data_IF_160967157524
#
_entry.id   IF_160967157524
#
_cell.length_a   1.000
_cell.length_b   1.000
_cell.length_c   1.000
_cell.angle_alpha   90.00
_cell.angle_beta   90.00
_cell.angle_gamma   90.00
#
_symmetry.space_group_name_H-M   'P 1'
#
loop_
_entity.id
_entity.type
_entity.pdbx_description
1 polymer ?
#
# COMPACT_ATOMS: atom_id res chain seq x y z
N UNK A 1 -22.47 33.97 -25.18
CA UNK A 1 -23.00 34.66 -23.74
C UNK A 1 -23.65 33.58 -22.89
N UNK A 2 -23.38 33.02 -21.49
CA UNK A 2 -23.42 31.41 -20.82
C UNK A 2 -22.24 30.58 -21.83
N UNK A 3 -21.91 29.96 -21.25
CA UNK A 3 -21.49 29.10 -19.53
C UNK A 3 -22.09 27.93 -19.39
N UNK A 4 -21.27 27.24 -18.43
CA UNK A 4 -21.59 26.11 -18.21
C UNK A 4 -21.12 24.81 -19.43
N UNK A 5 -20.02 23.81 -18.83
CA UNK A 5 -19.65 23.54 -17.57
C UNK A 5 -18.55 22.61 -17.30
N UNK A 6 -17.26 22.48 -17.92
CA UNK A 6 -16.33 21.61 -17.49
C UNK A 6 -16.10 20.56 -16.43
N UNK A 7 -16.71 19.44 -15.60
CA UNK A 7 -16.23 18.31 -15.02
C UNK A 7 -15.59 17.66 -15.03
N UNK A 8 -14.00 18.18 -15.20
CA UNK A 8 -13.19 17.37 -15.49
C UNK A 8 -12.56 16.63 -14.23
N UNK A 9 -12.28 14.97 -14.08
CA UNK A 9 -12.35 14.25 -12.96
C UNK A 9 -10.99 13.70 -13.33
N UNK A 10 -9.61 13.82 -12.94
CA UNK A 10 -8.51 13.31 -12.78
C UNK A 10 -7.91 12.99 -11.53
N UNK A 11 -7.85 11.57 -11.60
CA UNK A 11 -7.19 10.75 -10.16
C UNK A 11 -6.74 9.70 -11.11
N UNK A 12 -5.70 8.68 -11.26
CA UNK A 12 -4.29 9.47 -9.72
C UNK A 12 -4.10 8.14 -9.12
N UNK A 13 -2.94 7.45 -9.04
CA UNK A 13 -2.45 5.71 -9.11
C UNK A 13 -1.92 5.43 -7.61
N UNK A 14 -0.54 5.03 -7.20
CA UNK A 14 -0.27 4.67 -5.86
C UNK A 14 0.43 5.48 -5.36
N UNK A 15 0.21 4.99 -3.48
CA UNK A 15 1.32 5.40 -2.54
C UNK A 15 1.02 5.40 -1.37
N UNK A 16 1.52 4.36 -0.71
CA UNK A 16 1.18 4.91 1.00
C UNK A 16 0.13 4.51 1.91
N UNK A 17 -0.14 3.39 2.52
CA UNK A 17 -1.81 2.95 3.69
C UNK A 17 -0.87 3.09 5.45
N UNK A 18 -1.63 4.02 5.73
CA UNK A 18 -0.75 4.36 7.12
C UNK A 18 -1.26 5.31 8.04
N UNK A 19 -0.97 5.31 9.37
CA UNK A 19 -1.14 5.51 10.49
C UNK A 19 -1.34 6.94 10.74
N UNK A 20 -1.97 7.43 12.55
CA UNK A 20 -2.13 8.65 12.60
C UNK A 20 -1.79 8.30 14.49
N UNK A 21 -0.79 8.11 14.56
CA UNK A 21 0.03 7.91 16.03
C UNK A 21 -0.21 9.64 16.98
N UNK A 22 -1.60 10.14 17.43
CA UNK A 22 -2.05 11.22 17.56
C UNK A 22 -1.63 11.16 19.33
N UNK A 23 -0.24 11.37 19.73
CA UNK A 23 0.20 11.55 21.17
C UNK A 23 1.15 12.41 21.09
N UNK A 24 0.96 12.94 21.91
CA UNK A 24 1.77 14.49 22.64
C UNK A 24 1.46 15.82 21.32
N UNK A 25 1.78 16.77 22.38
CA UNK A 25 2.13 17.99 21.24
C UNK A 25 0.81 19.08 20.66
N UNK A 26 -0.32 19.10 21.99
CA UNK A 26 -1.43 20.16 22.10
C UNK A 26 -1.22 21.37 23.24
N UNK A 27 -0.33 22.09 22.61
CA UNK A 27 -0.30 23.80 23.90
C UNK A 27 -1.68 24.15 23.63
N UNK A 28 -2.16 24.40 24.94
CA UNK A 28 -3.41 25.42 24.97
C UNK A 28 -4.97 25.24 25.32
N UNK A 29 -5.02 24.51 26.01
CA UNK A 29 -6.20 23.94 26.33
C UNK A 29 -6.28 23.77 28.17
N UNK A 30 -6.40 25.23 28.67
CA UNK A 30 -6.35 25.31 30.31
C UNK A 30 -8.33 25.11 30.45
N UNK A 31 -8.16 23.84 30.52
CA UNK A 31 -9.92 24.09 31.34
C UNK A 31 -10.00 22.78 31.48
N UNK A 32 -10.55 22.55 32.99
CA UNK A 32 -11.73 21.78 33.50
C UNK A 32 -11.50 20.18 33.54
N UNK A 33 -11.34 19.30 32.45
CA UNK A 33 -11.60 18.27 31.91
C UNK A 33 -10.16 17.30 31.37
N UNK A 34 -8.74 18.50 31.36
CA UNK A 34 -7.44 17.84 30.76
C UNK A 34 -7.13 16.76 31.44
N UNK A 35 -7.36 16.02 32.85
CA UNK A 35 -6.75 15.01 33.13
C UNK A 35 -7.18 13.58 32.80
N UNK A 36 -8.58 13.28 32.89
CA UNK A 36 -8.51 12.24 31.77
C UNK A 36 -8.01 12.04 30.49
N UNK A 37 -8.34 13.16 29.85
CA UNK A 37 -7.59 13.23 28.49
C UNK A 37 -6.11 12.49 28.55
N UNK A 38 -5.16 13.27 29.35
CA UNK A 38 -4.12 13.25 29.30
C UNK A 38 -3.77 11.30 30.09
N UNK A 39 -5.01 11.51 30.71
CA UNK A 39 -4.43 10.10 31.74
C UNK A 39 -4.61 8.64 30.56
N UNK A 40 -5.42 9.07 29.53
CA UNK A 40 -5.97 8.02 28.62
C UNK A 40 -4.92 8.29 27.57
N UNK A 41 -3.88 9.24 27.47
CA UNK A 41 -2.68 9.49 25.97
C UNK A 41 -1.31 8.94 26.56
N UNK A 42 -1.66 8.78 27.85
CA UNK A 42 -0.36 8.27 28.95
C UNK A 42 -0.69 6.60 29.30
N UNK A 43 -1.45 6.20 28.72
CA UNK A 43 -1.54 4.43 28.31
C UNK A 43 -0.04 4.20 27.60
N UNK A 44 1.12 3.74 28.14
CA UNK A 44 2.43 3.09 27.80
C UNK A 44 1.53 2.28 26.81
N UNK A 45 2.08 1.61 25.59
CA UNK A 45 1.18 0.69 24.17
C UNK A 45 1.79 -0.13 25.61
N UNK A 46 0.73 -1.45 24.99
CA UNK A 46 0.81 -2.72 24.79
C UNK A 46 2.67 -3.22 24.31
N UNK A 47 3.77 -3.47 25.08
CA UNK A 47 5.14 -3.35 24.11
C UNK A 47 5.12 -3.53 23.02
N UNK A 48 5.43 -2.43 22.10
CA UNK A 48 5.43 -2.28 21.03
C UNK A 48 6.68 -3.24 20.37
N UNK A 49 6.07 -4.22 19.68
CA UNK A 49 7.06 -5.15 18.75
C UNK A 49 8.22 -3.73 18.10
N UNK A 50 9.32 -4.05 18.48
CA UNK A 50 10.00 -2.93 18.73
C UNK A 50 10.88 -2.79 16.86
N UNK A 51 9.93 -2.78 15.99
CA UNK A 51 10.42 -2.31 14.62
C UNK A 51 10.70 -0.67 14.36
N UNK A 52 10.60 0.10 15.30
CA UNK A 52 10.98 1.47 15.36
C UNK A 52 12.72 1.23 15.71
N UNK A 53 12.47 0.44 16.78
CA UNK A 53 14.19 0.65 17.68
C UNK A 53 14.94 -0.02 16.70
N UNK A 54 14.94 -0.81 15.81
CA UNK A 54 15.68 -1.38 15.02
C UNK A 54 16.11 -0.90 13.95
N UNK A 55 15.45 0.35 13.44
CA UNK A 55 15.62 0.51 11.76
C UNK A 55 16.78 1.40 11.78
N UNK A 56 17.35 1.20 10.97
CA UNK A 56 18.93 2.00 10.69
C UNK A 56 18.77 3.48 9.73
N UNK A 57 19.72 4.85 9.99
CA UNK A 57 19.31 5.55 9.66
C UNK A 57 20.18 5.57 7.86
N UNK A 58 20.19 6.02 6.86
CA UNK A 58 20.88 5.70 5.91
C UNK A 58 22.20 6.75 5.46
N UNK A 59 22.93 5.55 5.01
CA UNK A 59 24.60 6.48 4.48
C UNK A 59 23.87 7.81 3.73
N UNK A 60 24.92 8.86 4.16
CA UNK A 60 24.87 9.94 3.95
C UNK A 60 25.06 9.98 2.22
N UNK A 61 25.56 9.30 1.20
CA UNK A 61 25.39 9.14 -0.28
C UNK A 61 24.17 8.68 -0.55
N UNK A 62 23.58 8.00 0.02
CA UNK A 62 22.51 7.40 -0.13
C UNK A 62 21.20 8.70 0.03
N UNK A 63 21.04 9.14 0.86
CA UNK A 63 20.47 10.31 1.63
C UNK A 63 21.11 11.06 0.43
N UNK A 64 21.88 11.53 -0.28
CA UNK A 64 22.10 12.30 -1.54
C UNK A 64 21.71 11.99 -2.80
N UNK A 65 21.62 10.58 -3.19
CA UNK A 65 20.60 10.19 -4.44
C UNK A 65 18.76 10.28 -3.72
N UNK A 66 18.43 9.80 -2.67
CA UNK A 66 16.93 10.03 -2.44
C UNK A 66 16.38 11.58 -2.40
N UNK A 67 17.40 12.32 -2.16
CA UNK A 67 17.08 13.87 -2.47
C UNK A 67 16.83 14.41 -3.93
N UNK A 68 17.86 13.41 -4.76
CA UNK A 68 17.82 13.76 -6.06
C UNK A 68 16.90 13.03 -6.74
N UNK A 69 16.34 12.11 -6.01
CA UNK A 69 14.74 11.24 -6.61
C UNK A 69 13.88 11.82 -6.04
N UNK A 70 13.68 12.67 -5.30
CA UNK A 70 12.76 13.29 -4.71
C UNK A 70 12.78 14.47 -5.43
N UNK A 71 13.61 15.24 -6.09
CA UNK A 71 13.26 16.70 -6.62
C UNK A 71 13.25 16.22 -8.24
N UNK A 72 13.31 15.24 -8.36
CA UNK A 72 13.33 14.56 -10.07
C UNK A 72 11.95 14.24 -10.20
N UNK A 73 11.06 13.75 -9.08
CA UNK A 73 9.93 13.63 -8.67
C UNK A 73 8.94 14.81 -9.13
N UNK A 74 9.39 16.05 -8.76
CA UNK A 74 8.58 17.32 -8.39
C UNK A 74 8.87 18.38 -10.06
N UNK A 75 9.82 17.72 -10.71
CA UNK A 75 10.17 18.37 -11.98
C UNK A 75 9.16 17.53 -13.19
N UNK A 76 8.87 18.16 -13.97
CA UNK A 76 8.44 18.13 -15.30
C UNK A 76 9.49 18.27 -15.90
N UNK A 77 9.65 17.32 -16.85
CA UNK A 77 10.66 17.47 -17.93
C UNK A 77 12.52 17.54 -17.34
N UNK A 78 12.73 17.59 -16.42
CA UNK A 78 14.36 16.80 -16.14
C UNK A 78 14.77 15.80 -16.27
N UNK A 79 15.81 16.14 -17.10
CA UNK A 79 16.91 14.48 -17.34
C UNK A 79 17.06 13.82 -16.50
N UNK A 80 16.84 12.30 -16.52
CA UNK A 80 17.12 11.72 -15.58
C UNK A 80 19.24 11.60 -15.43
N UNK A 81 19.81 11.49 -14.35
CA UNK A 81 21.22 11.32 -14.71
C UNK A 81 21.44 10.14 -13.82
N UNK A 82 22.18 8.73 -14.28
CA UNK A 82 22.44 7.20 -13.40
C UNK A 82 23.46 7.86 -12.57
N UNK A 83 24.06 8.48 -12.41
CA UNK A 83 25.52 8.78 -11.67
C UNK A 83 24.94 8.70 -10.35
N UNK A 84 23.72 10.26 -10.47
CA UNK A 84 23.24 10.56 -9.17
C UNK A 84 22.17 9.49 -8.20
N UNK A 85 22.51 8.48 -9.03
CA UNK A 85 21.94 7.18 -7.80
C UNK A 85 22.54 6.24 -7.71
N UNK A 86 23.76 5.61 -8.33
CA UNK A 86 24.16 4.58 -8.45
C UNK A 86 24.91 4.63 -6.95
N UNK A 87 24.81 5.38 -6.05
CA UNK A 87 25.24 5.06 -4.72
C UNK A 87 23.50 4.28 -3.41
N UNK A 88 22.28 4.58 -4.27
CA UNK A 88 21.30 4.18 -4.02
C UNK A 88 21.02 2.81 -4.04
N UNK A 89 21.49 2.62 -5.40
CA UNK A 89 21.12 1.88 -6.05
C UNK A 89 22.19 0.58 -5.47
N UNK A 90 23.61 0.75 -5.32
CA UNK A 90 24.58 0.06 -5.20
C UNK A 90 24.63 -0.72 -3.60
N UNK A 91 23.79 0.32 -2.80
CA UNK A 91 23.48 0.23 -1.21
C UNK A 91 22.21 -0.75 -1.24
N UNK A 92 21.22 -0.80 -2.19
CA UNK A 92 20.36 -1.70 -2.14
C UNK A 92 20.61 -3.37 -2.47
N UNK A 93 21.38 -3.36 -3.99
CA UNK A 93 22.12 -4.28 -4.35
C UNK A 93 23.04 -5.26 -3.38
N UNK A 94 23.67 -4.61 -2.28
CA UNK A 94 24.75 -5.40 -1.65
C UNK A 94 23.61 -5.41 -0.11
N UNK A 95 22.08 -5.01 0.25
CA UNK A 95 22.33 -5.63 1.65
C UNK A 95 21.48 -7.30 1.27
N UNK A 96 21.75 -7.45 2.76
CA UNK A 96 21.59 -9.01 3.24
C UNK A 96 20.10 -9.12 2.71
N UNK A 97 19.72 -10.33 2.27
CA UNK A 97 18.56 -10.94 1.18
C UNK A 97 17.19 -10.91 2.42
N UNK A 98 17.50 -10.82 3.85
CA UNK A 98 17.39 -11.28 4.76
C UNK A 98 16.52 -9.64 5.19
N UNK A 99 15.20 -8.79 4.77
CA UNK A 99 14.49 -7.99 5.37
C UNK A 99 15.38 -6.77 5.92
N UNK A 100 16.29 -5.81 5.43
CA UNK A 100 16.63 -4.58 6.12
C UNK A 100 15.59 -3.61 6.40
N UNK A 101 15.49 -2.91 7.23
CA UNK A 101 14.59 -1.66 7.64
C UNK A 101 15.89 -0.43 7.84
N UNK A 102 14.74 0.53 7.82
CA UNK A 102 15.68 1.77 7.10
C UNK A 102 14.84 3.25 7.32
N UNK A 103 15.24 4.02 7.99
CA UNK A 103 14.36 5.62 8.45
C UNK A 103 15.57 6.35 7.38
N UNK A 104 14.93 6.66 5.94
CA UNK A 104 15.46 8.10 5.22
C UNK A 104 14.71 9.63 6.34
N UNK A 105 16.21 10.72 5.53
CA UNK A 105 15.65 11.45 6.32
C UNK A 105 13.71 12.07 5.69
N UNK A 106 13.13 12.93 7.03
CA UNK A 106 12.04 13.18 6.48
C UNK A 106 12.35 14.60 5.22
N UNK A 107 11.21 14.29 4.61
CA UNK A 107 11.35 15.11 3.26
C UNK A 107 10.27 16.50 2.91
N UNK A 108 9.93 17.35 2.84
CA UNK A 108 8.63 18.02 2.44
C UNK A 108 7.93 18.22 4.00
N UNK A 109 8.27 18.21 4.94
CA UNK A 109 7.52 18.07 6.12
C UNK A 109 6.67 16.48 6.51
N UNK A 110 7.01 15.44 5.26
CA UNK A 110 6.69 14.40 5.28
C UNK A 110 7.64 12.97 6.03
N UNK A 111 7.70 12.10 6.93
CA UNK A 111 8.39 11.54 7.84
C UNK A 111 8.84 9.99 6.71
N UNK A 112 9.55 9.44 6.74
CA UNK A 112 9.78 8.60 5.59
C UNK A 112 10.31 7.01 6.11
N UNK A 113 10.14 5.77 5.85
CA UNK A 113 10.67 4.66 5.86
C UNK A 113 11.02 4.01 5.03
N UNK A 114 11.78 2.53 4.22
CA UNK A 114 12.30 1.80 3.36
C UNK A 114 12.55 0.44 4.02
N UNK A 115 12.07 -0.74 3.42
CA UNK A 115 12.23 -1.93 3.84
C UNK A 115 13.09 -2.65 2.37
N UNK A 116 14.12 -3.17 2.41
CA UNK A 116 14.98 -3.85 1.36
C UNK A 116 14.95 -5.20 1.34
N UNK A 117 14.45 -5.76 0.22
CA UNK A 117 13.60 -7.42 0.31
C UNK A 117 14.59 -7.88 -0.87
N UNK A 118 15.44 -9.17 -1.25
CA UNK A 118 15.29 -10.18 -2.01
C UNK A 118 14.28 -10.97 -2.66
N UNK A 119 13.74 -10.64 -3.97
CA UNK A 119 12.68 -11.39 -4.75
C UNK A 119 12.93 -12.26 -4.95
N UNK A 120 13.12 -13.61 -5.24
CA UNK A 120 13.68 -14.88 -5.93
C UNK A 120 12.93 -15.05 -6.84
N UNK A 121 13.22 -14.44 -8.05
CA UNK A 121 12.91 -14.24 -9.50
C UNK A 121 13.50 -13.03 -10.61
N UNK A 122 13.70 -13.51 -11.62
CA UNK A 122 14.36 -12.38 -12.72
C UNK A 122 13.41 -11.41 -12.59
N UNK A 123 14.27 -10.01 -12.71
CA UNK A 123 13.57 -8.97 -13.17
C UNK A 123 12.48 -9.07 -14.13
N UNK A 124 12.30 -9.21 -15.49
CA UNK A 124 11.56 -9.24 -15.95
C UNK A 124 10.08 -9.98 -15.65
N UNK A 125 10.21 -10.66 -14.97
CA UNK A 125 9.32 -11.59 -14.37
C UNK A 125 8.36 -11.22 -12.90
N UNK A 126 9.02 -10.08 -12.32
CA UNK A 126 8.46 -9.15 -10.93
C UNK A 126 7.78 -8.12 -12.20
N UNK A 127 8.72 -7.34 -13.24
CA UNK A 127 8.23 -6.18 -14.31
C UNK A 127 6.85 -6.71 -14.34
N UNK A 128 6.91 -7.86 -15.66
CA UNK A 128 5.76 -8.38 -15.80
C UNK A 128 4.39 -8.18 -14.82
N UNK A 129 4.47 -9.11 -13.89
CA UNK A 129 4.07 -9.04 -12.70
C UNK A 129 3.40 -7.55 -12.26
N UNK A 130 4.24 -7.09 -12.10
CA UNK A 130 3.65 -5.59 -11.33
C UNK A 130 3.43 -4.53 -12.25
N UNK A 131 3.60 -4.91 -13.50
CA UNK A 131 2.90 -3.44 -14.76
C UNK A 131 2.33 -4.38 -16.22
N UNK A 132 2.02 -5.61 -16.13
CA UNK A 132 1.84 -6.31 -17.73
C UNK A 132 0.65 -5.46 -17.51
N UNK A 133 -0.18 -4.82 -18.65
CA UNK A 133 -1.57 -4.21 -19.01
C UNK A 133 -2.74 -5.25 -18.83
N UNK A 134 -3.75 -5.11 -17.85
CA UNK A 134 -4.68 -6.04 -17.25
C UNK A 134 -4.15 -6.61 -16.35
N UNK A 135 -3.49 -6.55 -15.55
CA UNK A 135 -3.35 -7.09 -13.82
C UNK A 135 -2.84 -5.37 -13.24
N UNK A 136 -4.45 -5.58 -12.68
CA UNK A 136 -4.25 -4.05 -11.78
C UNK A 136 -3.32 -4.32 -10.57
N UNK A 137 -2.99 -3.58 -9.98
CA UNK A 137 -2.20 -3.34 -8.77
C UNK A 137 -2.79 -4.38 -7.70
N UNK A 138 -4.31 -3.92 -7.16
CA UNK A 138 -4.77 -4.49 -6.27
C UNK A 138 -5.19 -5.86 -6.33
N UNK A 139 -4.72 -6.65 -7.68
CA UNK A 139 -4.37 -8.27 -7.47
C UNK A 139 -3.13 -8.64 -6.87
N UNK A 140 -2.72 -7.90 -6.65
CA UNK A 140 -0.53 -8.29 -6.20
C UNK A 140 -0.47 -7.76 -5.24
N UNK A 141 -1.22 -6.45 -4.47
CA UNK A 141 -0.97 -5.38 -3.67
C UNK A 141 -1.81 -5.64 -2.24
N UNK A 142 -2.76 -6.48 -2.33
CA UNK A 142 -3.79 -7.15 -2.00
C UNK A 142 -3.90 -6.84 -0.23
N UNK A 143 -2.92 -6.54 0.50
CA UNK A 143 -2.88 -6.39 2.03
C UNK A 143 -2.45 -4.67 1.86
N UNK A 144 -2.15 -3.82 0.85
CA UNK A 144 -2.52 -2.21 0.57
C UNK A 144 -3.11 -1.56 0.13
N UNK A 145 -3.99 -2.91 -0.89
CA UNK A 145 -5.21 -1.91 -1.74
C UNK A 145 -6.60 -2.35 -1.81
N UNK A 146 -7.23 -1.65 -1.22
CA UNK A 146 -9.00 -2.23 -2.20
C UNK A 146 -8.79 -2.18 -3.47
N UNK A 147 -8.88 -1.40 -4.29
CA UNK A 147 -8.39 -1.10 -5.80
C UNK A 147 -7.66 -0.13 -6.09
N UNK A 148 -7.58 0.03 -7.02
CA UNK A 148 -6.86 0.76 -8.35
C UNK A 148 -7.73 0.52 -9.23
N UNK A 149 -7.43 1.50 -10.41
CA UNK A 149 -7.90 1.79 -11.69
C UNK A 149 -7.22 2.87 -12.77
N UNK A 150 -7.45 2.56 -13.88
CA UNK A 150 -6.32 3.60 -14.46
C UNK A 150 -7.06 4.61 -15.33
N UNK A 151 -7.10 6.18 -15.26
CA UNK A 151 -7.50 7.24 -16.07
C UNK A 151 -7.31 6.61 -17.36
N UNK A 152 -6.39 6.38 -17.72
CA UNK A 152 -6.17 6.06 -19.33
C UNK A 152 -5.21 4.82 -19.39
N UNK A 153 -5.46 3.47 -19.83
CA UNK A 153 -4.94 2.53 -19.94
C UNK A 153 -3.95 2.51 -21.14
N UNK A 154 -4.26 3.54 -22.00
CA UNK A 154 -2.83 3.62 -23.14
C UNK A 154 -1.67 4.22 -22.48
N UNK A 155 -1.59 5.13 -21.40
CA UNK A 155 -0.54 5.52 -20.87
C UNK A 155 -0.05 4.66 -20.21
N UNK A 156 -0.41 3.78 -19.93
CA UNK A 156 -0.08 2.36 -18.83
C UNK A 156 0.60 1.26 -19.82
N UNK A 157 -0.15 1.22 -20.80
CA UNK A 157 0.49 0.15 -21.93
C UNK A 157 1.47 0.36 -22.47
N UNK A 158 1.97 2.31 -22.90
CA UNK A 158 2.85 2.54 -23.26
C UNK A 158 3.85 2.76 -22.20
N UNK A 159 3.60 2.85 -21.00
CA UNK A 159 4.55 2.79 -19.75
C UNK A 159 5.65 1.48 -19.79
N UNK A 160 4.31 0.55 -19.75
CA UNK A 160 4.59 -0.97 -19.81
C UNK A 160 5.82 -1.40 -20.69
N UNK A 161 5.14 -1.30 -22.29
CA UNK A 161 5.66 -1.62 -23.29
C UNK A 161 7.42 -0.99 -23.46
N UNK A 162 7.53 0.43 -23.23
CA UNK A 162 8.90 1.03 -23.12
C UNK A 162 9.64 0.63 -22.69
N UNK A 163 9.33 0.52 -20.65
CA UNK A 163 9.83 1.01 -19.49
C UNK A 163 10.28 -0.75 -18.79
N UNK A 164 8.59 -1.74 -19.12
CA UNK A 164 9.09 -2.69 -18.44
C UNK A 164 9.54 -4.21 -19.76
N UNK A 165 9.03 -4.17 -20.62
CA UNK A 165 8.95 -5.42 -21.34
C UNK A 165 10.39 -5.49 -21.88
N UNK A 166 11.30 -4.46 -22.48
CA UNK A 166 12.70 -5.03 -22.84
C UNK A 166 13.93 -5.20 -22.47
N UNK A 167 14.36 -6.40 -22.53
CA UNK A 167 15.74 -6.89 -22.14
C UNK A 167 17.56 -6.09 -22.88
N UNK A 168 17.64 -4.78 -22.26
CA UNK A 168 18.27 -3.73 -22.84
C UNK A 168 19.76 -4.37 -22.98
N UNK A 169 20.26 -3.95 -24.50
CA UNK A 169 21.77 -5.20 -24.30
C UNK A 169 23.04 -4.43 -24.82
N UNK A 170 22.28 -2.62 -24.90
CA UNK A 170 23.33 -2.07 -25.19
C UNK A 170 23.07 -0.26 -25.42
N UNK A 171 23.98 0.20 -25.24
CA UNK A 171 24.13 2.04 -24.84
C UNK A 171 22.95 3.06 -24.52
N UNK A 172 22.60 2.92 -23.13
CA UNK A 172 21.99 4.16 -22.16
C UNK A 172 20.70 4.39 -23.23
N UNK A 173 19.57 3.71 -23.06
CA UNK A 173 18.46 3.99 -22.87
C UNK A 173 17.60 4.38 -21.84
N UNK A 174 17.53 5.78 -21.73
CA UNK A 174 17.03 6.06 -20.14
C UNK A 174 15.33 5.79 -20.67
N UNK A 175 14.65 5.47 -20.29
CA UNK A 175 13.15 4.98 -20.57
C UNK A 175 12.22 5.48 -19.47
N UNK A 176 11.70 6.87 -19.88
CA UNK A 176 11.17 7.50 -18.85
C UNK A 176 9.32 7.89 -19.41
N UNK A 177 8.37 7.19 -18.93
CA UNK A 177 6.89 7.66 -18.86
C UNK A 177 6.46 7.63 -17.24
N UNK A 178 4.99 8.91 -17.19
CA UNK A 178 4.36 9.23 -16.45
C UNK A 178 2.61 8.72 -16.79
N UNK A 179 2.09 8.43 -16.28
CA UNK A 179 0.78 7.88 -16.01
C UNK A 179 0.06 8.70 -14.60
N UNK A 180 -1.63 8.16 -14.89
CA UNK A 180 -2.66 8.22 -13.62
C UNK A 180 -3.86 7.14 -13.44
N UNK A 181 -3.50 6.51 -12.54
CA UNK A 181 -4.52 5.40 -12.18
C UNK A 181 -5.60 6.08 -11.41
N UNK A 182 -5.97 5.15 -10.01
CA UNK A 182 -6.90 5.49 -8.98
C UNK A 182 -6.52 4.70 -7.47
N UNK A 183 -6.61 5.10 -6.31
CA UNK A 183 -6.66 4.21 -5.40
C UNK A 183 -7.59 4.25 -4.54
N UNK A 184 -7.78 3.30 -3.76
CA UNK A 184 -8.74 3.67 -2.65
C UNK A 184 -7.79 2.06 -1.69
N UNK A 185 -7.33 2.65 -0.26
CA UNK A 185 -5.91 1.36 0.17
C UNK A 185 -6.82 0.88 1.21
N UNK A 186 -6.08 -0.25 1.78
CA UNK A 186 -6.92 -0.75 2.80
C UNK A 186 -7.09 -0.19 4.17
N UNK A 187 -7.70 -0.45 5.22
CA UNK A 187 -7.66 -0.02 6.41
C UNK A 187 -6.51 -0.04 7.18
N UNK A 188 -5.66 0.49 7.39
CA UNK A 188 -4.39 0.32 8.02
C UNK A 188 -3.84 0.09 9.76
N UNK A 189 -3.59 -1.31 9.34
CA UNK A 189 -3.59 -2.22 10.90
C UNK A 189 -4.39 -1.56 12.15
N UNK A 190 -3.59 -0.26 12.90
CA UNK A 190 -3.44 0.24 14.10
C UNK A 190 -3.99 1.25 14.10
N UNK A 191 -5.09 1.92 13.12
CA UNK A 191 -5.81 2.70 13.41
C UNK A 191 -7.12 2.45 12.34
N UNK A 192 -7.31 1.58 12.14
CA UNK A 192 -8.57 1.25 10.70
C UNK A 192 -9.08 1.86 9.79
N UNK A 193 -7.99 2.74 9.61
CA UNK A 193 -8.24 4.40 8.71
C UNK A 193 -8.00 3.68 7.11
N UNK A 194 -8.67 3.74 6.12
CA UNK A 194 -8.97 3.98 4.56
C UNK A 194 -9.11 5.01 4.22
N UNK A 195 -8.41 5.73 2.52
CA UNK A 195 -8.44 6.56 2.04
C UNK A 195 -8.69 6.31 0.45
N UNK A 196 -9.54 7.46 -0.30
CA UNK A 196 -9.21 7.36 -1.63
C UNK A 196 -8.55 8.56 -1.94
N UNK A 197 -7.54 8.11 -3.04
CA UNK A 197 -6.59 9.53 -3.61
C UNK A 197 -5.92 9.29 -4.82
N UNK A 198 -4.99 10.13 -5.50
CA UNK A 198 -4.66 10.68 -6.54
C UNK A 198 -3.27 11.18 -6.20
N UNK A 199 -2.12 10.83 -7.26
CA UNK A 199 -0.48 10.45 -8.02
C UNK A 199 -0.55 10.08 -9.10
N UNK A 200 0.56 10.97 -9.60
CA UNK A 200 1.10 10.66 -10.65
C UNK A 200 2.38 9.35 -10.20
N UNK A 201 1.87 8.20 -11.48
CA UNK A 201 3.11 7.06 -11.27
C UNK A 201 4.25 8.26 -12.47
N UNK A 202 5.73 7.24 -12.24
CA UNK A 202 6.55 7.34 -13.57
C UNK A 202 7.65 6.55 -13.35
N UNK A 203 7.64 5.41 -14.11
CA UNK A 203 8.79 4.39 -14.61
C UNK A 203 9.70 5.14 -15.43
N UNK A 204 11.15 4.70 -14.71
CA UNK A 204 12.27 4.87 -15.08
C UNK A 204 13.07 4.12 -15.28
N UNK A 205 13.32 3.22 -16.68
CA UNK A 205 14.26 1.95 -16.43
C UNK A 205 15.77 2.93 -17.18
N UNK A 206 16.61 2.06 -16.73
CA UNK A 206 18.99 2.49 -17.23
C UNK A 206 19.30 1.58 -16.06
N UNK A 207 20.58 1.47 -17.17
CA UNK A 207 21.81 0.70 -16.60
C UNK A 207 22.40 1.99 -15.97
N UNK A 208 22.55 1.77 -14.16
CA UNK A 208 23.01 1.80 -13.37
C UNK A 208 24.33 1.59 -12.72
N UNK A 209 25.38 1.52 -13.12
CA UNK A 209 26.84 1.07 -12.76
C UNK A 209 26.54 -0.16 -14.03
N UNK A 210 26.69 -1.59 -13.27
CA UNK A 210 26.32 -3.01 -14.01
C UNK A 210 25.19 -3.09 -13.76
N UNK A 211 24.44 -2.64 -13.02
CA UNK A 211 22.72 -3.19 -12.59
C UNK A 211 21.84 -2.37 -12.98
N UNK A 212 20.63 -3.32 -14.11
CA UNK A 212 19.50 -3.22 -14.75
C UNK A 212 18.73 -3.10 -13.57
N UNK A 213 18.19 -1.59 -14.01
CA UNK A 213 17.47 -1.04 -12.84
C UNK A 213 16.14 0.03 -12.88
N UNK A 214 15.13 -0.82 -12.99
CA UNK A 214 13.80 0.13 -12.99
C UNK A 214 13.32 0.98 -11.02
N UNK A 215 13.00 2.04 -11.94
CA UNK A 215 12.63 3.03 -10.64
C UNK A 215 11.16 3.51 -11.04
N UNK A 216 10.32 3.24 -10.08
CA UNK A 216 8.62 3.57 -10.05
C UNK A 216 8.34 4.50 -8.69
N UNK A 217 8.65 5.68 -9.57
CA UNK A 217 8.34 6.74 -8.70
C UNK A 217 6.26 7.22 -8.19
N UNK A 218 6.21 7.42 -7.42
CA UNK A 218 4.58 7.93 -7.14
C UNK A 218 4.38 8.89 -6.57
N UNK A 219 3.23 10.36 -6.75
CA UNK A 219 3.51 11.17 -6.22
C UNK A 219 2.20 11.56 -5.82
N UNK A 220 1.53 11.80 -4.88
CA UNK A 220 0.01 12.51 -4.37
C UNK A 220 -0.11 13.93 -5.18
N UNK A 221 -1.29 13.72 -6.24
CA UNK A 221 -1.74 15.54 -6.48
C UNK A 221 -2.82 15.83 -5.78
N UNK A 222 -2.25 16.40 -4.83
CA UNK A 222 -2.49 16.64 -3.40
C UNK A 222 -3.74 15.98 -2.47
N UNK A 223 -4.56 16.44 -1.60
CA UNK A 223 -4.93 15.51 -0.39
C UNK A 223 -5.56 14.49 -1.25
N UNK A 224 -6.01 13.26 -0.08
CA UNK A 224 -7.20 12.41 -0.04
C UNK A 224 -8.18 12.49 0.14
N UNK A 225 -9.26 11.79 -0.10
CA UNK A 225 -10.39 11.74 0.84
C UNK A 225 -10.01 11.55 2.06
N UNK A 226 -11.38 12.67 3.14
CA UNK A 226 -11.53 12.46 4.41
C UNK A 226 -11.36 10.86 4.75
N UNK A 227 -11.03 10.71 6.16
CA UNK A 227 -10.89 9.32 5.98
C UNK A 227 -12.07 8.08 6.93
N UNK A 228 -12.20 7.40 6.33
CA UNK A 228 -13.01 6.14 6.27
C UNK A 228 -12.62 4.94 7.30
N UNK A 229 -13.68 4.13 8.15
CA UNK A 229 -13.24 3.33 9.08
C UNK A 229 -13.41 1.97 8.48
N UNK A 230 -12.39 1.07 8.57
CA UNK A 230 -12.70 -0.66 8.60
C UNK A 230 -12.13 -1.24 9.31
N UNK A 231 -11.56 -2.81 9.37
CA UNK A 231 -10.78 -3.72 10.14
C UNK A 231 -10.10 -4.49 9.48
N UNK A 232 -9.58 -5.71 9.56
CA UNK A 232 -8.82 -6.78 9.16
C UNK A 232 -9.84 -7.82 9.46
N UNK A 233 -10.09 -8.75 8.60
CA UNK A 233 -11.23 -10.31 8.36
C UNK A 233 -10.13 -11.12 8.38
N UNK A 234 -10.43 -11.87 9.83
CA UNK A 234 -9.12 -13.37 9.49
C UNK A 234 -7.74 -12.84 10.80
N UNK A 235 -6.67 -13.66 10.06
CA UNK A 235 -5.74 -13.63 10.42
C UNK A 235 -5.04 -12.90 9.69
N UNK A 236 -3.66 -11.51 10.40
CA UNK A 236 -3.23 -10.55 9.39
C UNK A 236 -2.72 -10.76 8.36
N UNK A 237 -1.81 -12.30 8.23
CA UNK A 237 -1.23 -12.87 6.70
C UNK A 237 -2.09 -13.18 6.02
N UNK A 238 -3.72 -12.86 6.24
CA UNK A 238 -4.70 -13.03 4.83
C UNK A 238 -4.47 -12.21 4.10
N UNK A 239 -3.94 -11.38 4.50
CA UNK A 239 -4.22 -9.33 4.34
C UNK A 239 -5.90 -9.17 3.79
N UNK A 240 -6.88 -9.46 4.24
CA UNK A 240 -8.06 -9.07 3.95
C UNK A 240 -8.57 -8.07 4.81
N UNK A 241 -9.65 -7.47 4.50
CA UNK A 241 -10.27 -6.44 5.30
C UNK A 241 -11.95 -6.46 5.40
N UNK A 242 -12.64 -5.62 5.90
CA UNK A 242 -14.09 -4.88 6.07
C UNK A 242 -13.56 -4.02 5.87
N UNK A 243 -14.79 -3.31 4.72
CA UNK A 243 -14.47 -1.73 4.74
C UNK A 243 -16.39 -1.31 5.48
N UNK A 244 -16.50 -0.52 6.09
CA UNK A 244 -17.64 0.33 6.79
C UNK A 244 -18.12 1.40 6.03
N UNK A 245 -17.50 2.18 5.25
CA UNK A 245 -18.06 3.43 4.64
C UNK A 245 -18.56 4.74 5.86
N UNK A 246 -17.90 3.93 6.99
CA UNK A 246 -18.37 5.15 7.94
C UNK A 246 -16.98 6.22 8.12
N UNK A 247 -17.47 7.34 8.36
CA UNK A 247 -16.40 8.12 8.40
C UNK A 247 -15.28 8.10 9.68
N UNK A 248 -14.71 8.60 10.39
CA UNK A 248 -13.52 8.79 11.10
C UNK A 248 -12.31 8.39 10.86
N UNK A 249 -12.05 8.00 12.18
CA UNK A 249 -10.71 6.89 12.64
C UNK A 249 -11.38 5.83 13.28
N UNK A 250 -10.63 4.62 13.59
CA UNK A 250 -11.22 3.65 14.20
C UNK A 250 -10.78 3.65 15.93
N UNK A 251 -9.88 4.45 16.46
CA UNK A 251 -9.23 4.86 17.83
C UNK A 251 -10.26 5.32 18.64
N UNK A 252 -10.34 4.59 19.70
CA UNK A 252 -11.57 4.99 20.66
C UNK A 252 -11.41 6.38 21.71
N UNK A 253 -12.24 7.05 21.84
CA UNK A 253 -12.41 8.39 22.25
C UNK A 253 -12.18 9.58 20.90
N UNK A 254 -11.67 9.11 19.57
CA UNK A 254 -11.37 9.96 18.71
C UNK A 254 -12.05 9.28 17.15
N UNK A 255 -13.25 8.87 17.43
CA UNK A 255 -13.77 7.78 16.27
C UNK A 255 -14.60 9.54 15.31
N UNK A 256 -14.58 10.51 15.54
CA UNK A 256 -14.96 11.56 15.21
C UNK A 256 -14.10 12.50 14.21
N UNK A 257 -12.92 12.24 14.73
CA UNK A 257 -11.85 12.73 13.64
C UNK A 257 -11.76 12.34 12.18
N UNK A 258 -11.97 13.05 11.12
CA UNK A 258 -11.51 12.97 9.70
C UNK A 258 -10.22 13.66 9.37
N UNK A 259 -9.58 12.76 9.37
CA UNK A 259 -8.14 12.67 9.33
C UNK A 259 -7.99 12.81 7.18
N UNK A 260 -6.78 13.35 6.93
CA UNK A 260 -6.34 13.26 5.01
C UNK A 260 -5.06 13.18 5.69
N UNK A 261 -4.44 11.95 3.90
CA UNK A 261 -3.00 12.04 3.73
C UNK A 261 -3.19 13.46 2.94
N UNK A 262 -2.51 14.20 3.42
CA UNK A 262 -1.60 15.53 2.67
C UNK A 262 -1.04 15.18 1.48
N UNK A 263 0.21 14.16 1.67
CA UNK A 263 1.27 14.30 0.49
C UNK A 263 1.64 12.55 0.72
N UNK A 264 1.81 11.96 -0.43
CA UNK A 264 2.10 10.64 0.12
C UNK A 264 3.57 10.88 -1.31
N UNK A 265 4.58 10.28 -1.34
CA UNK A 265 5.90 10.13 -2.12
C UNK A 265 6.50 9.02 -1.79
N UNK A 266 6.32 7.78 -2.90
CA UNK A 266 7.01 6.90 -3.22
C UNK A 266 7.88 6.65 -4.42
N UNK A 267 9.48 5.85 -3.97
CA UNK A 267 10.18 5.67 -5.11
C UNK A 267 10.40 4.25 -4.52
N UNK A 268 9.79 3.41 -5.99
CA UNK A 268 10.33 1.78 -5.83
C UNK A 268 11.31 1.36 -6.53
N UNK A 269 12.57 0.48 -6.57
CA UNK A 269 13.41 0.40 -7.36
C UNK A 269 13.50 -1.48 -7.28
N UNK A 270 13.25 -1.85 -8.60
CA UNK A 270 13.47 -3.06 -8.78
C UNK A 270 15.00 -2.86 -9.92
N UNK A 271 15.83 -3.83 -8.76
CA UNK A 271 16.91 -3.85 -9.33
C UNK A 271 17.63 -5.42 -9.54
N UNK A 272 17.75 -5.39 -10.93
CA UNK A 272 18.89 -7.16 -11.22
C UNK A 272 19.80 -7.03 -10.47
N UNK A 273 19.42 -8.77 -9.47
CA UNK A 273 20.82 -8.79 -9.11
C UNK A 273 21.55 -10.22 -9.36
N UNK A 274 20.71 -10.74 -10.24
CA UNK A 274 21.10 -12.41 -10.78
C UNK A 274 20.01 -12.72 -12.09
N UNK A 275 20.42 -14.14 -12.63
CA UNK A 275 19.60 -14.53 -13.72
C UNK A 275 18.03 -15.12 -12.91
N UNK A 276 18.33 -14.83 -11.41
CA UNK A 276 16.76 -15.44 -10.91
C UNK A 276 16.97 -14.78 -9.40
N UNK A 277 17.29 -13.17 -9.38
CA UNK A 277 17.42 -12.40 -8.30
C UNK A 277 17.45 -11.03 -8.41
N UNK A 278 16.08 -10.28 -7.89
CA UNK A 278 15.89 -8.95 -8.20
C UNK A 278 15.74 -8.43 -6.68
N UNK A 279 16.58 -7.68 -6.38
CA UNK A 279 16.77 -6.61 -5.08
C UNK A 279 15.52 -5.84 -5.40
N UNK A 280 14.75 -5.79 -4.53
CA UNK A 280 13.69 -4.84 -4.05
C UNK A 280 13.75 -3.43 -3.05
N UNK A 281 12.96 -2.64 -3.62
CA UNK A 281 13.28 -1.49 -1.96
C UNK A 281 11.67 -0.74 -2.44
N UNK A 282 11.49 -0.01 -1.60
CA UNK A 282 10.17 0.97 -1.67
C UNK A 282 10.78 2.28 -0.58
N UNK A 283 11.21 3.18 -1.05
CA UNK A 283 11.24 4.32 -0.22
C UNK A 283 9.96 5.40 0.24
N UNK A 284 9.20 5.24 1.11
CA UNK A 284 8.29 5.86 1.20
C UNK A 284 8.25 7.56 2.18
N UNK A 285 7.34 8.11 1.72
CA UNK A 285 7.57 9.26 2.59
C UNK A 285 6.23 9.71 2.87
N UNK A 286 5.04 9.99 3.94
CA UNK A 286 3.73 10.29 3.75
C UNK A 286 3.80 11.20 5.06
N UNK A 287 2.92 12.53 4.69
CA UNK A 287 2.25 13.10 5.72
C UNK A 287 0.84 13.04 6.08
N UNK A 288 0.48 12.36 6.13
CA UNK A 288 -1.43 12.42 7.21
C UNK A 288 -1.54 12.99 8.50
N UNK A 289 -2.89 13.43 8.99
CA UNK A 289 -2.98 14.20 9.79
C UNK A 289 -4.43 14.76 9.80
N UNK A 290 -4.66 15.59 11.10
CA UNK A 290 -5.73 16.55 11.17
C UNK A 290 -4.60 18.10 11.15
N UNK A 291 -5.86 19.07 10.77
CA UNK A 291 -5.59 20.45 11.22
C UNK A 291 -4.08 21.16 11.26
N UNK A 292 -3.35 20.28 9.94
CA UNK A 292 -2.33 21.00 9.72
C UNK A 292 -0.84 20.12 10.23
N UNK A 293 -0.82 19.56 11.48
CA UNK A 293 -0.57 18.22 12.12
C UNK A 293 0.21 17.25 11.14
N UNK A 294 1.63 16.82 11.50
CA UNK A 294 1.72 15.21 10.71
C UNK A 294 1.62 14.27 12.24
N UNK A 295 1.04 13.16 11.95
CA UNK A 295 0.64 12.40 13.18
C UNK A 295 1.72 10.74 12.24
N UNK A 296 1.93 10.42 11.15
CA UNK A 296 2.44 9.37 10.38
C UNK A 296 3.77 9.43 11.13
N UNK A 297 4.56 8.01 11.42
CA UNK A 297 5.75 8.05 11.98
C UNK A 297 6.23 7.22 11.27
N UNK A 298 7.40 6.81 11.00
CA UNK A 298 8.69 5.75 10.33
C UNK A 298 8.02 3.89 10.68
N UNK A 299 7.96 4.26 11.50
CA UNK A 299 7.57 2.68 12.44
C UNK A 299 6.37 2.43 11.74
N UNK A 300 5.32 3.44 11.17
CA UNK A 300 4.42 2.75 10.84
C UNK A 300 4.41 2.98 9.38
N UNK A 301 5.26 3.51 8.61
CA UNK A 301 5.23 3.82 7.20
C UNK A 301 5.85 1.78 6.95
N UNK A 302 6.83 1.54 7.97
CA UNK A 302 7.23 0.39 7.67
C UNK A 302 6.62 -1.10 8.14
N UNK A 303 5.52 -1.03 8.83
CA UNK A 303 4.88 -1.93 9.35
C UNK A 303 3.80 -2.24 8.01
N UNK A 304 3.49 -1.52 7.36
CA UNK A 304 2.96 -1.83 5.91
C UNK A 304 3.31 -2.17 4.75
N UNK A 305 5.13 -1.54 4.91
CA UNK A 305 5.60 -1.91 4.14
C UNK A 305 6.12 -3.47 4.00
N UNK A 306 6.10 -3.96 4.88
CA UNK A 306 6.58 -5.35 5.67
C UNK A 306 5.50 -6.23 5.30
N UNK A 307 4.48 -5.66 5.31
CA UNK A 307 3.18 -6.68 5.31
C UNK A 307 2.89 -6.51 3.01
N UNK A 308 3.64 -5.95 2.45
CA UNK A 308 3.16 -5.90 1.64
C UNK A 308 4.66 -6.73 0.80
N UNK A 309 5.59 -6.13 1.21
CA UNK A 309 6.98 -7.08 0.75
C UNK A 309 6.89 -8.52 1.12
N UNK A 310 6.05 -9.03 2.06
CA UNK A 310 6.12 -10.54 2.19
C UNK A 310 4.93 -11.17 1.14
N UNK A 311 3.68 -10.48 1.00
CA UNK A 311 3.28 -10.86 -0.32
C UNK A 311 4.10 -10.90 -1.83
N UNK A 312 4.84 -9.85 -1.79
CA UNK A 312 5.47 -9.39 -3.30
C UNK A 312 6.82 -10.82 -3.46
N UNK A 313 6.98 -10.82 -2.06
CA UNK A 313 7.77 -12.15 -2.43
C UNK A 313 7.82 -13.49 -2.02
N UNK A 314 6.14 -13.74 -1.45
CA UNK A 314 5.60 -14.67 -1.84
C UNK A 314 4.98 -14.95 -3.52
N UNK A 315 4.41 -13.84 -3.94
CA UNK A 315 4.38 -14.23 -5.36
C UNK A 315 5.30 -14.02 -6.34
N UNK A 316 6.31 -13.32 -6.43
CA UNK A 316 7.62 -13.80 -6.87
C UNK A 316 8.77 -15.10 -6.53
N UNK A 317 7.96 -15.95 -5.44
CA UNK A 317 8.70 -17.19 -5.09
C UNK A 317 7.96 -18.47 -5.49
N UNK A 318 6.41 -17.89 -5.43
CA UNK A 318 5.41 -19.02 -6.20
C UNK A 318 5.36 -19.00 -7.66
N UNK A 319 6.16 -20.00 -7.85
CA UNK A 319 6.57 -20.37 -9.81
C UNK A 319 5.09 -20.21 -10.63
N UNK A 320 3.63 -20.59 -10.52
CA UNK A 320 2.55 -20.73 -10.71
C UNK A 320 1.96 -19.36 -10.85
N UNK A 321 2.54 -18.44 -9.98
CA UNK A 321 2.07 -16.93 -10.31
C UNK A 321 2.66 -16.10 -11.47
N UNK A 322 2.46 -16.47 -12.43
CA UNK A 322 2.99 -15.73 -13.90
C UNK A 322 2.23 -14.83 -14.05
N UNK A 323 2.71 -13.76 -14.86
CA UNK A 323 1.72 -12.42 -15.44
C UNK A 323 0.67 -13.27 -15.84
N UNK A 324 1.05 -14.16 -17.14
CA UNK A 324 -0.11 -14.84 -17.70
C UNK A 324 -1.41 -15.29 -16.90
N UNK A 325 -0.78 -16.00 -15.67
CA UNK A 325 -2.05 -16.78 -14.91
C UNK A 325 -2.94 -15.74 -14.13
N UNK A 326 -1.78 -14.63 -13.36
CA UNK A 326 -2.88 -13.53 -12.63
C UNK A 326 -3.90 -12.54 -13.89
N UNK A 327 -3.09 -12.49 -15.01
CA UNK A 327 -4.28 -12.14 -16.15
C UNK A 327 -5.24 -12.75 -16.72
N UNK A 328 -5.25 -14.25 -15.95
CA UNK A 328 -6.34 -14.98 -16.88
C UNK A 328 -7.04 -15.10 -15.58
N UNK A 329 -6.66 -14.82 -14.09
CA UNK A 329 -7.89 -14.73 -12.82
C UNK A 329 -8.99 -13.44 -13.42
N UNK A 330 -7.70 -12.48 -13.64
CA UNK A 330 -8.61 -10.89 -13.55
C UNK A 330 -9.89 -10.90 -14.81
N UNK A 331 -9.01 -11.43 -15.98
CA UNK A 331 -9.94 -11.44 -17.34
C UNK A 331 -11.31 -12.44 -17.16
N UNK A 332 -10.62 -13.57 -16.21
CA UNK A 332 -12.03 -14.19 -15.80
C UNK A 332 -13.16 -13.41 -14.50
N UNK A 333 -12.99 -13.12 -14.19
CA UNK A 333 -13.45 -12.16 -12.73
C UNK A 333 -14.31 -11.14 -13.60
N UNK A 334 -13.30 -10.23 -14.36
CA UNK A 334 -13.85 -9.03 -14.95
C UNK A 334 -15.12 -9.62 -16.22
N UNK A 335 -14.89 -10.93 -16.69
CA UNK A 335 -16.29 -11.58 -17.65
C UNK A 335 -17.45 -12.59 -16.60
N UNK A 336 -16.82 -12.25 -15.03
CA UNK A 336 -17.93 -13.06 -15.05
C UNK A 336 -19.31 -12.53 -14.86
N UNK A 337 -20.64 -12.79 -14.89
CA UNK A 337 -22.00 -12.55 -15.01
C UNK A 337 -22.22 -11.74 -13.07
N UNK A 338 -22.63 -10.68 -12.87
CA UNK A 338 -23.30 -10.32 -11.97
C UNK A 338 -23.78 -10.80 -10.68
N UNK A 339 -24.67 -11.90 -11.16
CA UNK A 339 -24.95 -12.94 -10.00
C UNK A 339 -23.92 -13.75 -9.39
N UNK A 340 -23.25 -14.29 -10.69
CA UNK A 340 -21.62 -15.28 -9.40
C UNK A 340 -20.61 -14.92 -8.82
N UNK A 341 -20.33 -13.38 -9.49
CA UNK A 341 -19.51 -12.22 -8.72
C UNK A 341 -20.48 -12.13 -7.02
N UNK A 342 -22.01 -11.68 -7.17
CA UNK A 342 -22.83 -11.57 -5.93
C UNK A 342 -22.77 -12.98 -5.29
N UNK A 343 -22.37 -14.44 -5.96
CA UNK A 343 -22.41 -15.51 -4.70
C UNK A 343 -20.97 -15.90 -3.95
N UNK A 344 -20.01 -15.54 -4.88
CA UNK A 344 -18.74 -14.96 -4.32
C UNK A 344 -18.46 -14.01 -3.33
N UNK A 345 -19.20 -13.08 -3.44
CA UNK A 345 -19.01 -12.20 -2.87
C UNK A 345 -20.33 -12.41 -1.05
N UNK A 346 -20.96 -12.88 -1.44
CA UNK A 346 -22.15 -14.02 -0.39
C UNK A 346 -21.15 -14.60 0.67
N UNK A 347 -20.28 -15.65 0.10
CA UNK A 347 -18.94 -15.93 0.80
C UNK A 347 -18.00 -15.54 1.69
N UNK A 348 -17.62 -14.21 1.08
CA UNK A 348 -17.18 -13.62 1.92
C UNK A 348 -18.23 -12.90 3.10
N UNK A 349 -18.61 -12.36 2.22
CA UNK A 349 -20.20 -11.62 3.37
C UNK A 349 -20.69 -12.70 4.55
N UNK A 350 -20.18 -13.82 4.44
CA UNK A 350 -20.15 -14.82 5.71
C UNK A 350 -18.90 -15.23 6.48
N UNK A 351 -18.00 -14.88 5.88
CA UNK A 351 -17.04 -14.59 6.44
C UNK A 351 -16.31 -14.11 7.37
N UNK A 352 -17.06 -12.48 7.09
CA UNK A 352 -17.02 -11.33 7.55
C UNK A 352 -17.74 -11.36 8.97
N UNK A 353 -18.75 -12.10 8.82
CA UNK A 353 -19.86 -12.73 9.67
C UNK A 353 -19.20 -13.57 11.06
N UNK A 354 -18.56 -14.43 10.31
CA UNK A 354 -18.21 -15.48 11.01
C UNK A 354 -17.00 -14.77 11.79
N UNK A 355 -15.98 -14.01 11.35
CA UNK A 355 -15.01 -13.81 12.10
C UNK A 355 -15.55 -12.50 13.36
N UNK A 356 -16.72 -11.92 12.97
CA UNK A 356 -16.71 -10.72 13.82
C UNK A 356 -17.71 -11.85 14.92
N UNK A 357 -18.15 -12.29 15.13
CA UNK A 357 -18.81 -13.39 16.08
C UNK A 357 -17.67 -14.18 16.74
N UNK A 358 -16.58 -14.62 16.17
CA UNK A 358 -15.41 -15.05 16.81
C UNK A 358 -14.78 -14.31 17.86
N UNK A 359 -14.76 -12.74 17.28
CA UNK A 359 -14.18 -11.47 17.84
C UNK A 359 -14.93 -11.61 19.36
N UNK A 360 -16.22 -11.42 19.11
CA UNK A 360 -17.05 -11.73 20.30
C UNK A 360 -16.93 -12.60 21.63
N UNK A 361 -16.54 -13.51 21.52
CA UNK A 361 -16.27 -14.96 21.49
C UNK A 361 -15.16 -15.05 22.63
N UNK A 362 -14.59 -14.45 21.58
CA UNK A 362 -12.69 -14.02 22.11
C UNK A 362 -12.22 -13.00 23.12
N UNK A 363 -13.31 -11.86 23.18
CA UNK A 363 -13.26 -11.31 24.01
C UNK A 363 -13.89 -10.94 25.12
N UNK A 364 -15.13 -12.08 25.43
CA UNK A 364 -16.19 -12.04 26.49
C UNK A 364 -14.27 -13.29 27.29
N UNK A 365 -13.83 -14.00 26.50
CA UNK A 365 -12.80 -14.65 27.51
C UNK A 365 -11.30 -13.82 27.71
N UNK A 366 -11.35 -12.69 27.33
CA UNK A 366 -9.99 -11.61 27.35
C UNK A 366 -10.81 -10.83 28.31
N UNK A 367 -10.64 -10.70 29.67
CA UNK A 367 -11.26 -9.53 30.40
C UNK A 367 -9.90 -8.54 30.67
N UNK A 368 -9.08 -9.12 30.42
CA UNK A 368 -7.46 -8.08 30.69
C UNK A 368 -7.07 -7.91 29.63
N UNK A 369 -5.76 -7.46 29.69
CA UNK A 369 -5.24 -6.14 28.38
C UNK A 369 -5.57 -5.96 26.94
N UNK A 370 -5.00 -4.96 26.87
CA UNK A 370 -5.44 -3.95 26.07
C UNK A 370 -6.48 -4.01 24.69
N UNK A 371 -7.03 -3.00 24.71
CA UNK A 371 -8.67 -3.58 23.78
C UNK A 371 -7.82 -3.20 22.36
N UNK A 372 -8.10 -4.05 21.49
CA UNK A 372 -7.63 -3.92 20.22
C UNK A 372 -8.41 -2.99 19.50
N UNK A 373 -7.81 -1.75 19.19
CA UNK A 373 -8.57 -0.70 18.49
C UNK A 373 -9.33 -1.02 17.21
N UNK A 374 -9.12 -1.86 16.29
CA UNK A 374 -9.95 -1.87 15.37
C UNK A 374 -10.35 -3.49 14.48
N UNK A 375 -11.15 -3.75 15.60
CA UNK A 375 -12.20 -5.24 15.71
C UNK A 375 -13.10 -5.02 14.45
N UNK A 376 -13.46 -5.68 14.31
CA UNK A 376 -14.73 -6.38 13.06
C UNK A 376 -15.80 -5.80 14.51
N UNK A 377 -15.76 -5.84 15.08
CA UNK A 377 -16.92 -5.67 16.29
C UNK A 377 -17.39 -4.51 16.50
N UNK A 378 -16.04 -3.35 16.21
CA UNK A 378 -16.55 -1.94 16.72
C UNK A 378 -16.38 -1.16 15.02
N UNK A 379 -16.50 -1.60 14.32
CA UNK A 379 -16.79 -1.08 12.52
C UNK A 379 -17.98 -1.55 12.33
N UNK A 380 -18.33 -3.41 12.45
CA UNK A 380 -19.44 -3.96 11.22
C UNK A 380 -20.54 -3.32 11.21
N UNK A 381 -21.09 -3.64 9.87
CA UNK A 381 -22.68 -2.98 9.40
C UNK A 381 -23.08 -3.90 8.70
N UNK A 382 -23.84 -4.44 8.61
CA UNK A 382 -24.43 -5.44 7.69
C UNK A 382 -25.44 -4.66 6.26
N UNK A 383 -25.68 -3.28 6.84
CA UNK A 383 -26.08 -2.85 5.65
C UNK A 383 -24.60 -2.32 4.60
N UNK A 384 -23.57 -2.17 5.30
CA UNK A 384 -22.19 -1.63 4.17
C UNK A 384 -22.38 -2.75 3.33
N UNK A 385 -22.45 -4.23 3.64
CA UNK A 385 -22.37 -5.13 2.62
C UNK A 385 -23.12 -5.15 1.72
N UNK A 386 -24.08 -5.04 1.89
CA UNK A 386 -25.54 -5.05 1.05
C UNK A 386 -24.73 -3.90 -0.28
N UNK A 387 -24.72 -3.11 -0.01
CA UNK A 387 -24.42 -1.80 -0.49
C UNK A 387 -22.82 -1.91 -0.98
N UNK A 388 -22.41 -2.11 -1.63
CA UNK A 388 -20.81 -2.31 -1.61
C UNK A 388 -20.71 -2.29 -3.12
N UNK A 389 -20.18 -1.33 -4.20
CA UNK A 389 -20.13 -1.63 -5.21
C UNK A 389 -19.90 -2.50 -5.91
N UNK A 390 -20.13 -2.95 -7.11
CA UNK A 390 -20.18 -4.00 -8.33
C UNK A 390 -18.11 -4.58 -8.46
N UNK A 391 -17.63 -3.21 -8.68
CA UNK A 391 -16.15 -3.13 -8.83
C UNK A 391 -15.17 -3.85 -7.72
N UNK A 392 -15.17 -3.08 -6.46
CA UNK A 392 -15.30 -3.64 -5.31
C UNK A 392 -15.18 -5.38 -5.07
N UNK A 393 -16.67 -6.05 -5.49
CA UNK A 393 -17.10 -7.50 -5.28
C UNK A 393 -16.09 -8.20 -5.95
N UNK A 394 -15.68 -7.53 -7.41
CA UNK A 394 -14.95 -8.07 -8.69
C UNK A 394 -13.52 -8.10 -8.18
N UNK A 395 -12.74 -6.94 -7.23
CA UNK A 395 -11.60 -6.83 -6.62
C UNK A 395 -11.49 -7.44 -5.70
N UNK A 396 -12.36 -8.04 -4.66
CA UNK A 396 -12.26 -8.90 -4.08
C UNK A 396 -12.03 -10.48 -4.48
N UNK A 397 -12.86 -11.00 -5.53
CA UNK A 397 -12.97 -11.95 -6.43
C UNK A 397 -11.18 -12.29 -6.80
N UNK A 398 -11.23 -10.60 -7.62
CA UNK A 398 -9.88 -11.37 -8.52
C UNK A 398 -8.62 -11.31 -6.97
N UNK A 399 -8.53 -10.80 -5.54
CA UNK A 399 -7.60 -10.99 -4.66
C UNK A 399 -7.76 -12.42 -4.36
N UNK A 400 -9.05 -13.19 -3.78
CA UNK A 400 -9.29 -14.33 -3.54
C UNK A 400 -8.65 -15.60 -5.01
N UNK A 401 -9.00 -15.32 -5.57
CA UNK A 401 -8.36 -16.26 -6.52
C UNK A 401 -6.75 -15.95 -6.89
N UNK A 402 -5.74 -15.03 -6.48
CA UNK A 402 -4.91 -15.02 -6.30
C UNK A 402 -4.35 -15.81 -5.18
N UNK A 403 -5.18 -15.62 -3.67
CA UNK A 403 -4.84 -16.16 -2.69
C UNK A 403 -4.65 -17.40 -2.76
N UNK A 404 -5.73 -18.19 -3.87
CA UNK A 404 -6.09 -19.35 -4.12
C UNK A 404 -4.60 -20.09 -4.98
N UNK A 405 -4.01 -19.11 -5.40
CA UNK A 405 -2.91 -19.03 -6.55
C UNK A 405 -1.37 -19.62 -6.08
N UNK A 406 -1.52 -18.69 -4.51
CA UNK A 406 -0.78 -18.75 -3.40
C UNK A 406 -0.94 -19.55 -2.64
N UNK A 407 -1.61 -20.21 -2.31
CA UNK A 407 -1.66 -21.49 -1.24
C UNK A 407 -2.14 -20.60 -0.04
N UNK A 408 -3.41 -19.80 -0.27
CA UNK A 408 -3.71 -19.42 0.55
C UNK A 408 -5.32 -18.65 1.03
N UNK A 409 -6.29 -19.95 0.31
CA UNK A 409 -7.54 -19.22 0.33
C UNK A 409 -7.89 -18.99 1.79
N UNK A 410 -9.32 -17.93 1.54
CA UNK A 410 -9.36 -17.46 3.12
C UNK A 410 -11.23 -17.83 3.34
N UNK A 411 -12.29 -17.19 2.52
CA UNK A 411 -13.77 -17.45 2.25
C UNK A 411 -13.68 -18.58 1.23
N UNK A 412 -12.85 -19.04 -0.12
CA UNK A 412 -12.99 -19.76 -1.08
C UNK A 412 -12.38 -21.08 -0.51
N UNK A 413 -11.95 -21.42 0.42
CA UNK A 413 -11.41 -22.38 0.28
C UNK A 413 -12.46 -23.29 1.31
N UNK A 414 -12.49 -24.94 0.54
CA UNK A 414 -13.19 -25.84 1.07
C UNK A 414 -13.13 -25.95 2.44
N UNK A 415 -14.10 -25.99 2.80
CA UNK A 415 -14.70 -26.56 4.59
C UNK A 415 -13.46 -27.97 4.39
N UNK A 416 -12.80 -28.29 4.53
CA UNK A 416 -11.81 -29.60 4.75
C UNK A 416 -11.93 -29.72 6.45
N UNK A 417 -12.88 -30.44 6.58
CA UNK A 417 -13.40 -30.83 7.69
C UNK A 417 -14.59 -29.79 8.68
N UNK A 418 -15.39 -30.27 9.43
CA UNK A 418 -16.53 -29.40 10.06
C UNK A 418 -16.70 -30.26 11.51
#
# INVERSE_FOLDING_TARGET
MLSYGRTRRLRASIGAALLIGLAAWLPGFSGGAGSSFMSILRQTPPEETNVAAAAQALPDAVEASLTYLWDFMATTNAAFDPARVEAVVSFIATQPTNESDWVPASRGGADGSACIVSLPCALERILALSYEPGIPDYALYAAVLRHSAEVDATEVTDAYAQCAVPAWTDAVALVTRKYLCTEEITPNPESGTYYTYTNVRQMVRCMVGTYDTLFSFTQMLGPSSLSKRGAPVGPPENGLFYFSEKPGISLPGLVWLQSQIRSSRTVTLYIGTGSNSTAFCAFTWMNAGWRGLNVTRSSNILNTQKASMHLIRRIAGTPAATSSNVAAIVRTALAMPASDVNKEYEKYCAYVKEWREKEKGSLLKRVNINVNVNTLGAVFDPETLLTMPMHYRRALVIQEHVRELLGMPTWSAEQADK
#
